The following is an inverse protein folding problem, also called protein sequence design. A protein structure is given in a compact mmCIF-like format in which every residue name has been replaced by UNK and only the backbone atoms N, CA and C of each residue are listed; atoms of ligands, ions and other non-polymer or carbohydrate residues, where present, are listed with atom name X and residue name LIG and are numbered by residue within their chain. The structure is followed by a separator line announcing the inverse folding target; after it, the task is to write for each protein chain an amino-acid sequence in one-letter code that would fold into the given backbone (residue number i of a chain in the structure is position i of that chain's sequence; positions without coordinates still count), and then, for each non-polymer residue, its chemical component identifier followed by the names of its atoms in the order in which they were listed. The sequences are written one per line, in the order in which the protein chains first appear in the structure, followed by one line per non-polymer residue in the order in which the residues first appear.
data_IF_068686212973
#
_entry.id   IF_068686212973
#
_cell.length_a   1.000
_cell.length_b   1.000
_cell.length_c   1.000
_cell.angle_alpha   90.00
_cell.angle_beta   90.00
_cell.angle_gamma   90.00
#
_symmetry.space_group_name_H-M   'P 1'
#
loop_
_entity.id
_entity.type
_entity.pdbx_description
1 polymer ?
#
# COMPACT_ATOMS: atom_id res chain seq x y z
N UNK A 1 10.06 13.20 34.78
CA UNK A 1 10.56 13.34 33.24
C UNK A 1 9.34 12.32 33.01
N UNK A 2 7.76 12.97 32.62
CA UNK A 2 7.36 12.22 31.77
C UNK A 2 7.77 12.11 30.02
N UNK A 3 8.36 10.68 30.00
CA UNK A 3 8.78 10.61 28.49
C UNK A 3 7.12 10.14 27.98
N UNK A 4 6.87 11.21 27.14
CA UNK A 4 5.86 10.58 26.67
C UNK A 4 6.12 10.43 25.26
N UNK A 5 6.21 8.64 25.17
CA UNK A 5 6.29 8.01 24.18
C UNK A 5 4.88 8.24 22.62
N UNK A 6 5.53 9.47 22.02
CA UNK A 6 4.70 9.92 20.91
C UNK A 6 3.92 8.59 20.46
N UNK A 7 2.72 8.17 20.57
CA UNK A 7 1.92 7.35 19.98
C UNK A 7 2.54 7.38 18.59
N UNK A 8 3.22 6.59 18.00
CA UNK A 8 3.79 6.62 16.63
C UNK A 8 2.48 6.13 15.79
N UNK A 9 2.24 7.34 15.04
CA UNK A 9 1.01 6.78 14.02
C UNK A 9 1.30 5.70 12.91
N UNK A 10 0.54 4.96 12.99
CA UNK A 10 0.60 3.72 11.99
C UNK A 10 -0.50 3.93 10.96
N UNK A 11 0.26 3.29 9.77
CA UNK A 11 -0.38 3.06 8.32
C UNK A 11 0.06 4.43 7.54
N UNK A 12 -0.79 4.77 6.36
CA UNK A 12 -0.42 5.93 5.66
C UNK A 12 -0.32 7.30 6.36
N UNK A 13 1.38 8.01 6.26
CA UNK A 13 1.78 9.14 6.97
C UNK A 13 1.57 10.25 5.94
N UNK A 14 1.97 10.33 4.55
CA UNK A 14 2.01 10.98 3.55
C UNK A 14 1.52 10.46 2.44
N UNK A 15 1.23 11.34 1.90
CA UNK A 15 0.81 11.01 0.40
C UNK A 15 1.40 12.20 -1.13
N UNK A 16 1.57 12.26 -1.51
CA UNK A 16 1.94 12.62 -2.93
C UNK A 16 1.77 12.64 -4.09
N UNK A 17 1.34 13.33 -5.11
CA UNK A 17 1.29 13.03 -6.46
C UNK A 17 2.82 13.49 -7.18
N UNK A 18 3.29 12.85 -7.91
CA UNK A 18 4.86 13.48 -8.48
C UNK A 18 5.05 12.89 -10.19
N UNK A 19 5.40 13.60 -11.01
CA UNK A 19 4.93 13.14 -12.46
C UNK A 19 4.27 11.85 -13.05
N UNK A 20 2.75 11.56 -12.53
CA UNK A 20 2.32 11.07 -12.96
C UNK A 20 2.06 9.54 -11.54
N UNK A 21 2.78 9.57 -10.73
CA UNK A 21 2.92 8.68 -9.99
C UNK A 21 2.62 9.03 -8.47
N UNK A 22 1.60 8.52 -7.61
CA UNK A 22 1.87 7.85 -6.20
C UNK A 22 2.66 7.88 -5.52
N UNK A 23 3.55 8.54 -4.45
CA UNK A 23 4.51 8.32 -3.57
C UNK A 23 3.63 8.04 -2.09
N UNK A 24 3.39 6.87 -1.52
CA UNK A 24 2.91 6.97 -0.31
C UNK A 24 3.76 6.31 0.58
N UNK A 25 4.45 7.33 2.06
CA UNK A 25 5.16 6.49 2.73
C UNK A 25 4.06 6.32 3.89
N UNK A 26 4.38 4.72 4.32
CA UNK A 26 3.74 3.80 5.28
C UNK A 26 4.71 3.84 6.92
N UNK A 27 4.00 3.41 7.47
CA UNK A 27 4.34 3.09 8.66
C UNK A 27 3.27 1.52 8.89
N UNK A 28 4.05 0.41 9.08
CA UNK A 28 3.25 -0.62 9.01
C UNK A 28 3.51 -0.74 10.34
N UNK A 29 2.33 -2.24 10.57
CA UNK A 29 1.95 -2.63 12.23
C UNK A 29 3.38 -3.18 12.73
N UNK A 30 4.56 -3.34 12.27
CA UNK A 30 5.50 -3.69 13.26
C UNK A 30 6.59 -2.44 12.99
N UNK A 31 6.09 -1.43 12.78
CA UNK A 31 6.74 -0.03 13.07
C UNK A 31 7.45 0.48 12.29
N UNK A 32 7.78 -0.90 10.81
CA UNK A 32 8.62 -0.22 9.76
C UNK A 32 8.33 0.76 9.01
N UNK A 33 9.29 1.61 8.52
CA UNK A 33 8.75 2.85 7.18
C UNK A 33 9.11 2.61 6.04
N UNK A 34 8.28 2.63 4.93
CA UNK A 34 8.93 2.16 3.38
C UNK A 34 7.89 3.48 2.60
N UNK A 35 8.36 3.45 1.12
CA UNK A 35 7.63 4.50 0.21
C UNK A 35 6.60 3.22 -0.58
N UNK A 36 5.38 3.87 -0.81
CA UNK A 36 5.39 3.23 -2.07
C UNK A 36 5.06 4.08 -3.11
N UNK A 37 5.40 3.43 -4.37
CA UNK A 37 5.07 4.07 -5.42
C UNK A 37 4.31 3.67 -6.66
N UNK A 38 3.28 4.13 -6.91
CA UNK A 38 2.79 3.56 -8.28
C UNK A 38 2.06 4.41 -9.18
N UNK A 39 1.51 4.00 -10.61
CA UNK A 39 0.96 5.06 -11.32
C UNK A 39 -0.18 5.16 -10.92
N UNK A 40 -0.55 6.92 -11.09
CA UNK A 40 -1.60 7.69 -10.60
C UNK A 40 -3.03 7.00 -11.79
N UNK A 41 -2.72 6.60 -13.18
CA UNK A 41 -3.52 5.84 -13.96
C UNK A 41 -3.95 4.30 -13.67
N UNK A 42 -3.01 3.60 -12.51
CA UNK A 42 -3.01 2.22 -11.85
C UNK A 42 -1.79 1.22 -12.50
N UNK A 43 -2.07 0.19 -11.70
CA UNK A 43 -1.42 -0.70 -12.41
C UNK A 43 -1.72 -2.34 -12.80
N UNK A 44 -1.53 -2.88 -13.46
CA UNK A 44 -1.82 -4.56 -13.58
C UNK A 44 -1.48 -5.39 -12.20
N UNK A 45 -2.02 -5.87 -11.97
CA UNK A 45 -1.74 -6.88 -10.56
C UNK A 45 -1.53 -8.26 -11.13
N UNK A 46 0.06 -8.72 -10.95
CA UNK A 46 0.30 -10.16 -11.05
C UNK A 46 0.61 -10.97 -9.98
N UNK A 47 0.19 -12.21 -10.74
CA UNK A 47 0.64 -13.20 -9.43
C UNK A 47 2.08 -13.35 -9.14
N UNK A 48 2.65 -13.49 -8.10
CA UNK A 48 4.37 -13.81 -7.88
C UNK A 48 4.89 -15.00 -8.45
N UNK A 49 3.82 -16.02 -8.64
CA UNK A 49 4.22 -17.49 -8.71
C UNK A 49 3.93 -17.75 -10.32
N UNK A 50 3.32 -17.46 -10.57
CA UNK A 50 2.76 -17.64 -11.89
C UNK A 50 3.00 -16.40 -12.94
N UNK A 51 3.13 -15.28 -12.87
CA UNK A 51 3.85 -14.17 -13.44
C UNK A 51 2.87 -13.40 -14.28
N UNK A 52 1.53 -14.19 -14.15
CA UNK A 52 -0.33 -13.85 -15.05
C UNK A 52 -0.67 -12.61 -14.08
N UNK A 53 -1.17 -12.07 -14.90
CA UNK A 53 -2.31 -11.45 -14.59
C UNK A 53 -3.63 -11.77 -13.33
N UNK A 54 -3.94 -11.43 -12.24
CA UNK A 54 -4.95 -11.96 -11.61
C UNK A 54 -5.95 -11.60 -12.33
N UNK A 55 -7.44 -12.50 -12.83
CA UNK A 55 -8.92 -11.69 -13.40
C UNK A 55 -8.25 -10.55 -13.93
N UNK A 56 -9.15 -9.41 -13.82
CA UNK A 56 -9.44 -8.47 -14.52
C UNK A 56 -8.16 -7.25 -13.89
N UNK A 57 -7.38 -7.86 -12.50
CA UNK A 57 -6.28 -7.38 -12.07
C UNK A 57 -5.83 -5.85 -12.45
N UNK A 58 -6.44 -4.86 -12.57
CA UNK A 58 -6.02 -3.54 -12.53
C UNK A 58 -6.66 -3.26 -11.11
N UNK A 59 -5.58 -2.17 -10.61
CA UNK A 59 -5.79 -1.17 -9.47
C UNK A 59 -5.42 -0.10 -9.96
N UNK A 60 -6.34 1.27 -9.69
CA UNK A 60 -6.14 2.89 -9.98
C UNK A 60 -4.99 2.73 -8.78
N UNK A 61 -4.79 4.14 -8.94
CA UNK A 61 -3.63 4.87 -8.00
C UNK A 61 -4.39 5.12 -6.65
N UNK A 62 -5.35 5.85 -7.16
CA UNK A 62 -6.51 6.68 -5.88
C UNK A 62 -6.56 5.34 -5.18
N UNK A 63 -7.80 3.93 -5.95
CA UNK A 63 -7.92 2.65 -5.15
C UNK A 63 -6.76 1.74 -4.51
N UNK A 64 -5.19 2.33 -4.71
CA UNK A 64 -4.29 1.63 -4.16
C UNK A 64 -3.94 2.46 -2.72
N UNK A 65 -3.95 3.87 -3.04
CA UNK A 65 -3.68 4.98 -1.56
C UNK A 65 -4.86 4.23 -0.79
N UNK A 66 -6.25 3.81 -0.99
CA UNK A 66 -7.32 3.90 -0.34
C UNK A 66 -7.12 2.44 0.15
N UNK A 67 -7.02 1.28 -0.34
CA UNK A 67 -6.53 0.06 0.07
C UNK A 67 -5.06 0.21 1.27
N UNK A 68 -3.81 1.16 0.99
CA UNK A 68 -2.88 1.03 2.00
C UNK A 68 -3.41 1.71 3.27
N UNK A 69 -4.27 2.61 2.90
CA UNK A 69 -5.00 3.51 4.26
C UNK A 69 -5.40 2.74 5.25
N UNK A 70 -6.30 1.81 4.68
CA UNK A 70 -7.50 0.84 5.57
C UNK A 70 -7.02 -0.59 6.02
N UNK A 71 -5.69 -0.84 5.41
CA UNK A 71 -4.83 -1.97 5.85
C UNK A 71 -3.44 -1.63 6.84
N UNK A 72 -2.81 -0.87 6.21
CA UNK A 72 -1.17 -0.79 6.54
C UNK A 72 -0.89 -1.11 8.13
N UNK A 73 -1.58 0.16 8.98
CA UNK A 73 -1.49 -0.34 10.09
C UNK A 73 -1.71 -1.35 10.75
N UNK A 74 -2.80 -2.70 10.29
CA UNK A 74 -2.84 -3.98 10.86
C UNK A 74 -2.26 -5.35 10.22
N UNK A 75 -1.13 -4.45 9.34
CA UNK A 75 -0.73 -5.97 8.82
C UNK A 75 0.71 -5.06 8.66
N UNK A 76 2.07 -6.15 8.11
CA UNK A 76 3.40 -5.77 7.94
C UNK A 76 3.63 -5.43 6.65
N UNK A 77 4.80 -5.20 5.88
CA UNK A 77 4.68 -4.96 4.76
C UNK A 77 5.14 -6.42 4.10
N UNK A 78 5.55 -7.59 4.77
CA UNK A 78 5.81 -9.22 3.88
C UNK A 78 4.67 -9.56 3.98
N UNK A 79 3.44 -8.97 4.80
CA UNK A 79 2.33 -10.11 4.71
C UNK A 79 1.42 -9.41 3.53
N UNK A 80 1.60 -8.00 3.01
CA UNK A 80 0.37 -7.08 2.61
C UNK A 80 1.08 -7.48 0.75
N UNK A 81 0.06 -8.12 0.46
CA UNK A 81 -0.21 -8.24 -1.46
C UNK A 81 -1.09 -7.51 -1.99
N UNK A 82 -1.04 -6.90 -3.25
CA UNK A 82 -1.49 -6.84 -4.44
C UNK A 82 -2.58 -7.49 -4.97
N UNK A 83 -2.27 -8.39 -4.41
CA UNK A 83 -3.52 -9.85 -4.68
C UNK A 83 -4.57 -9.64 -3.82
N UNK A 84 -4.72 -9.52 -3.05
CA UNK A 84 -5.39 -9.62 -1.90
C UNK A 84 -6.88 -8.33 -1.96
N UNK A 85 -6.26 -7.99 -3.27
CA UNK A 85 -7.30 -6.94 -3.24
C UNK A 85 -7.95 -6.54 -4.92
N UNK A 86 -7.69 -7.45 -5.56
CA UNK A 86 -8.59 -7.98 -7.11
C UNK A 86 -9.26 -8.88 -6.59
N UNK A 87 -10.46 -8.88 -7.79
CA UNK A 87 -11.32 -10.08 -7.33
C UNK A 87 -10.65 -11.02 -8.81
N UNK A 88 -10.82 -12.01 -8.37
CA UNK A 88 -10.76 -13.75 -9.35
C UNK A 88 -12.08 -13.79 -9.26
N UNK A 89 -12.32 -13.81 -11.07
CA UNK A 89 -13.51 -14.17 -11.85
C UNK A 89 -13.11 -15.26 -12.48
#
# INVERSE_FOLDING_TARGET
MENIEQEKELGVLDVKIENDYYIVSIRWADGKENEHHFPEKGFPVVDPETKKKVGAGWIDGKKAVKILRENSANMTEEEFSWTDFVKIE
#
